data_IF_051478859988
#
_entry.id   IF_051478859988
#
_cell.length_a   1.000
_cell.length_b   1.000
_cell.length_c   1.000
_cell.angle_alpha   90.00
_cell.angle_beta   90.00
_cell.angle_gamma   90.00
#
_symmetry.space_group_name_H-M   'P 1'
#
loop_
_entity.id
_entity.type
_entity.pdbx_description
1 polymer ?
#
# COMPACT_ATOMS: atom_id res chain seq x y z
N UNK A 1 17.98 3.78 15.38
CA UNK A 1 17.13 4.47 16.08
C UNK A 1 16.99 4.41 17.10
N UNK A 2 17.12 5.62 17.65
CA UNK A 2 16.42 6.20 19.50
C UNK A 2 14.94 5.36 19.86
N UNK A 3 14.77 5.28 21.21
CA UNK A 3 13.81 5.39 21.22
C UNK A 3 12.37 6.11 21.34
N UNK A 4 12.67 7.57 21.15
CA UNK A 4 11.38 8.65 20.84
C UNK A 4 11.48 8.32 19.69
N UNK A 5 12.08 8.57 18.39
CA UNK A 5 12.31 8.58 16.58
C UNK A 5 11.69 6.60 16.58
N UNK A 6 11.80 6.03 17.41
CA UNK A 6 11.38 4.36 17.08
C UNK A 6 9.97 4.55 17.44
N UNK A 7 9.33 5.63 18.50
CA UNK A 7 7.98 5.49 19.14
C UNK A 7 7.32 6.77 17.71
N UNK A 8 7.78 7.57 17.18
CA UNK A 8 7.41 8.50 16.21
C UNK A 8 7.05 7.95 15.22
N UNK A 9 7.78 7.07 14.59
CA UNK A 9 7.80 5.85 13.61
C UNK A 9 6.72 5.04 13.79
N UNK A 10 6.81 4.48 14.78
CA UNK A 10 5.11 3.85 15.22
C UNK A 10 4.07 4.67 15.24
N UNK A 11 3.94 5.45 16.15
CA UNK A 11 2.81 5.94 15.58
C UNK A 11 2.26 7.07 14.04
N UNK A 12 3.50 6.94 13.48
CA UNK A 12 3.29 7.45 12.25
C UNK A 12 2.87 6.56 11.26
N UNK A 13 3.11 5.13 11.64
CA UNK A 13 3.20 4.15 10.63
C UNK A 13 1.35 3.79 11.14
N UNK A 14 1.20 3.66 12.18
CA UNK A 14 -0.46 3.59 12.92
C UNK A 14 -1.35 4.85 11.95
N UNK A 15 -0.60 5.68 11.67
CA UNK A 15 -1.59 7.17 11.09
C UNK A 15 -1.63 6.85 9.34
N UNK A 16 -0.88 5.93 9.18
CA UNK A 16 -0.87 6.16 7.65
C UNK A 16 -1.74 4.59 7.23
N UNK A 17 -1.49 3.50 8.23
CA UNK A 17 -2.54 2.69 8.02
C UNK A 17 -4.19 3.08 8.32
N UNK A 18 -4.36 3.96 9.04
CA UNK A 18 -5.50 4.56 9.11
C UNK A 18 -6.35 5.15 8.44
N UNK A 19 -5.43 5.91 7.59
CA UNK A 19 -5.65 7.05 6.18
C UNK A 19 -6.27 5.76 5.21
N UNK A 20 -5.34 4.93 5.26
CA UNK A 20 -5.69 3.86 4.35
C UNK A 20 -6.85 3.23 4.48
N UNK A 21 -7.29 2.57 5.64
CA UNK A 21 -8.44 1.87 5.92
C UNK A 21 -9.65 2.95 6.21
N UNK A 22 -9.67 4.95 6.60
CA UNK A 22 -10.48 5.82 6.15
C UNK A 22 -11.17 5.69 4.34
N UNK A 23 -9.81 5.88 3.22
CA UNK A 23 -10.03 5.55 2.58
C UNK A 23 -10.82 4.66 2.22
N UNK A 24 -10.33 3.24 2.20
CA UNK A 24 -11.54 2.07 1.56
C UNK A 24 -12.64 2.09 2.28
N UNK A 25 -13.47 2.71 3.67
CA UNK A 25 -14.19 3.02 3.75
C UNK A 25 -15.33 3.71 2.72
N UNK A 26 -14.50 5.17 2.20
CA UNK A 26 -15.09 5.71 1.29
C UNK A 26 -15.42 5.37 0.08
N UNK A 27 -14.25 4.27 -0.69
CA UNK A 27 -14.53 3.73 -1.60
C UNK A 27 -15.44 2.41 -1.96
N UNK A 28 -16.03 1.63 -0.80
CA UNK A 28 -17.33 0.99 -0.87
C UNK A 28 -18.70 1.61 -1.25
N UNK A 29 -18.61 2.80 -1.20
CA UNK A 29 -19.69 3.31 -1.18
C UNK A 29 -19.72 4.51 -2.81
N UNK A 30 -18.33 4.78 -3.28
CA UNK A 30 -17.86 5.80 -3.98
C UNK A 30 -18.70 4.68 -5.21
N UNK A 31 -18.77 5.36 -6.23
CA UNK A 31 -19.19 4.87 -8.07
C UNK A 31 -17.68 4.89 -8.47
N UNK A 32 -16.95 3.95 -8.70
CA UNK A 32 -15.69 3.02 -9.46
C UNK A 32 -16.14 3.95 -10.96
N UNK A 33 -14.37 3.43 -10.91
CA UNK A 33 -14.48 4.01 -12.64
C UNK A 33 -13.68 5.57 -12.53
N UNK A 34 -14.04 6.42 -11.78
CA UNK A 34 -14.03 8.06 -12.40
C UNK A 34 -12.62 7.96 -11.42
N UNK A 35 -11.81 9.28 -11.99
CA UNK A 35 -10.38 9.60 -11.46
C UNK A 35 -9.96 9.85 -10.31
N UNK A 36 -11.24 9.91 -9.80
CA UNK A 36 -10.69 10.51 -7.65
C UNK A 36 -11.04 9.01 -7.55
N UNK A 37 -11.68 8.24 -7.91
CA UNK A 37 -11.82 6.61 -7.31
C UNK A 37 -10.58 5.97 -7.66
N UNK A 38 -9.88 5.90 -8.73
CA UNK A 38 -8.60 5.89 -9.14
C UNK A 38 -7.36 6.15 -8.53
N UNK A 39 -7.66 7.43 -8.40
CA UNK A 39 -6.26 7.76 -7.08
C UNK A 39 -6.47 7.60 -6.11
N UNK A 40 -7.58 7.97 -5.31
CA UNK A 40 -7.40 7.26 -3.95
C UNK A 40 -7.21 5.81 -3.63
N UNK A 41 -7.91 4.80 -4.62
CA UNK A 41 -7.72 3.20 -4.80
C UNK A 41 -6.29 3.63 -4.95
N UNK A 42 -5.39 3.69 -5.37
CA UNK A 42 -3.56 3.90 -5.18
C UNK A 42 -3.10 4.79 -4.48
N UNK A 43 -3.69 5.46 -3.45
CA UNK A 43 -3.64 6.35 -2.37
C UNK A 43 -3.11 5.23 -1.02
N UNK A 44 -4.53 4.50 -1.26
CA UNK A 44 -5.27 3.14 0.01
C UNK A 44 -4.01 1.75 -0.10
N UNK A 45 -3.44 1.89 -1.21
CA UNK A 45 -2.37 0.84 -1.36
C UNK A 45 -0.40 1.72 -0.85
N UNK A 46 -0.21 2.70 -1.26
CA UNK A 46 0.68 3.13 -1.05
C UNK A 46 0.82 4.03 0.82
N UNK A 47 -0.73 3.93 1.22
CA UNK A 47 -0.32 4.35 2.54
C UNK A 47 -0.86 2.97 3.46
N UNK A 48 -0.75 1.85 2.90
CA UNK A 48 -0.89 0.40 3.83
C UNK A 48 0.25 0.13 3.62
N UNK A 49 0.89 -0.09 2.31
CA UNK A 49 2.70 -0.35 2.14
C UNK A 49 3.62 0.31 2.92
N UNK A 50 3.12 2.00 3.26
CA UNK A 50 4.55 2.47 3.89
C UNK A 50 5.34 2.11 5.00
N UNK A 51 4.40 1.85 5.90
CA UNK A 51 5.04 1.66 7.17
C UNK A 51 6.35 0.33 7.08
N UNK A 52 5.87 -0.58 5.93
CA UNK A 52 6.35 -2.10 5.38
C UNK A 52 7.76 -1.87 4.73
N UNK A 53 7.65 -0.59 3.77
CA UNK A 53 8.83 0.02 3.75
C UNK A 53 10.18 0.60 4.01
N UNK A 54 10.98 0.87 2.65
CA UNK A 54 12.53 1.34 4.03
C UNK A 54 12.12 2.27 3.50
N UNK A 55 12.07 3.36 5.58
CA UNK A 55 12.30 4.53 5.86
C UNK A 55 13.43 5.01 6.23
N UNK A 56 14.28 6.04 5.24
CA UNK A 56 15.65 6.37 5.55
C UNK A 56 15.63 7.23 6.90
N UNK A 57 16.43 6.43 8.19
CA UNK A 57 16.13 7.20 8.89
C UNK A 57 17.50 8.43 9.00
N UNK A 58 18.90 7.92 8.26
CA UNK A 58 19.99 8.62 8.54
C UNK A 58 20.78 8.54 7.17
N UNK A 59 21.67 9.01 7.11
CA UNK A 59 22.81 8.35 5.38
C UNK A 59 23.17 6.54 5.80
N UNK A 60 22.98 5.92 6.96
CA UNK A 60 23.45 4.85 7.61
C UNK A 60 22.30 4.03 7.69
N UNK A 61 21.48 4.12 8.26
CA UNK A 61 20.19 3.25 9.02
C UNK A 61 18.99 3.67 8.06
N UNK A 62 18.53 2.19 7.51
CA UNK A 62 17.37 1.81 7.19
C UNK A 62 16.38 1.03 8.46
N UNK A 63 14.88 1.48 8.32
CA UNK A 63 13.83 0.70 9.25
C UNK A 63 12.51 0.45 8.04
N UNK A 64 12.26 -0.54 9.35
CA UNK A 64 10.89 -0.87 8.15
C UNK A 64 10.11 -1.86 9.75
N UNK A 65 8.98 -1.05 9.66
CA UNK A 65 7.83 -1.97 10.71
C UNK A 65 7.81 -3.25 10.63
N UNK A 66 8.14 -4.30 11.17
CA UNK A 66 7.98 -5.56 10.80
C UNK A 66 6.49 -6.30 11.30
N UNK A 67 5.92 -6.57 10.45
CA UNK A 67 4.74 -7.19 9.83
C UNK A 67 4.43 -7.71 11.34
N UNK A 68 2.87 -7.59 11.87
CA UNK A 68 2.63 -8.54 12.64
C UNK A 68 2.33 -9.99 12.57
N UNK A 69 2.31 -10.97 13.51
CA UNK A 69 1.92 -12.51 13.24
C UNK A 69 0.59 -12.47 12.90
N UNK A 70 0.38 -12.91 11.90
CA UNK A 70 -0.82 -13.02 11.30
C UNK A 70 -1.19 -14.38 10.27
N UNK A 71 -2.07 -14.94 9.91
CA UNK A 71 -2.02 -15.77 9.12
C UNK A 71 -1.13 -16.08 8.28
N UNK A 72 -0.90 -17.18 7.14
CA UNK A 72 -0.33 -17.27 6.29
C UNK A 72 -1.18 -16.56 5.31
N UNK A 73 -2.33 -16.52 4.94
CA UNK A 73 -3.01 -15.92 4.20
C UNK A 73 -3.25 -14.59 3.94
N UNK A 74 -3.00 -13.61 5.06
CA UNK A 74 -2.58 -12.65 5.39
C UNK A 74 -1.22 -11.98 4.74
N UNK A 75 -0.79 -12.56 5.48
CA UNK A 75 1.14 -12.50 5.03
C UNK A 75 0.89 -12.56 3.63
N UNK A 76 0.61 -13.87 2.98
CA UNK A 76 0.59 -13.89 1.36
C UNK A 76 -0.25 -12.68 0.60
N UNK A 77 -0.83 -11.99 0.83
CA UNK A 77 -1.54 -11.11 0.67
C UNK A 77 -1.12 -9.36 0.96
N UNK A 78 -0.15 -9.41 1.93
CA UNK A 78 0.79 -8.43 2.10
C UNK A 78 1.62 -8.50 1.26
N UNK A 79 2.01 -9.20 1.15
CA UNK A 79 3.67 -9.07 0.04
C UNK A 79 2.49 -9.24 -1.38
N UNK A 80 1.64 -9.22 -2.22
CA UNK A 80 0.73 -9.36 -3.12
C UNK A 80 0.81 -8.00 -2.83
N UNK A 81 0.64 -7.14 -2.08
CA UNK A 81 -0.18 -5.32 -1.86
C UNK A 81 1.27 -4.91 -2.38
N UNK A 82 2.34 -5.15 -1.14
CA UNK A 82 3.72 -4.76 -1.29
C UNK A 82 4.14 -4.67 -2.98
N UNK A 83 4.18 -5.62 -3.73
CA UNK A 83 4.28 -6.49 -4.85
C UNK A 83 3.04 -4.97 -5.59
N UNK A 84 2.17 -5.25 -5.82
CA UNK A 84 1.45 -4.21 -5.91
C UNK A 84 1.85 -2.65 -6.16
N UNK A 85 1.82 -2.05 -5.24
CA UNK A 85 2.64 -0.79 -4.77
C UNK A 85 4.29 -0.63 -5.64
N UNK A 86 4.88 -1.56 -5.61
CA UNK A 86 6.22 -1.16 -6.26
C UNK A 86 6.33 -2.05 -7.59
N UNK A 87 5.59 -2.08 -8.10
CA UNK A 87 5.06 -2.07 -9.42
C UNK A 87 4.26 -1.24 -10.75
N UNK A 88 3.32 -0.56 -9.88
CA UNK A 88 2.33 -0.29 -10.30
C UNK A 88 1.57 1.13 -10.00
N UNK A 89 1.63 1.32 -8.32
CA UNK A 89 1.04 1.84 -8.07
C UNK A 89 1.90 3.37 -7.51
N UNK A 90 3.17 3.17 -7.67
CA UNK A 90 3.83 3.96 -6.19
C UNK A 90 4.90 4.93 -7.33
N UNK A 91 5.02 3.99 -8.65
CA UNK A 91 5.63 4.49 -9.96
C UNK A 91 5.02 4.55 -11.14
N UNK A 92 5.22 5.85 -11.70
CA UNK A 92 4.23 6.20 -13.56
C UNK A 92 5.11 5.32 -14.25
N UNK A 93 6.08 4.42 -14.35
CA UNK A 93 6.99 4.10 -15.42
C UNK A 93 6.90 2.60 -15.63
N UNK A 94 6.34 1.84 -14.97
CA UNK A 94 7.00 0.25 -14.96
C UNK A 94 6.54 -0.55 -15.57
N UNK A 95 5.89 -0.44 -16.35
CA UNK A 95 5.42 -1.09 -17.73
C UNK A 95 5.07 -1.00 -18.55
N UNK A 96 6.28 0.18 -19.55
CA UNK A 96 6.66 0.21 -20.81
C UNK A 96 7.00 -1.86 -21.29
N UNK A 97 7.67 -2.37 -20.87
CA UNK A 97 7.83 -3.61 -21.05
C UNK A 97 6.40 -4.75 -21.52
N UNK A 98 5.35 -4.85 -20.89
CA UNK A 98 4.02 -5.45 -20.84
C UNK A 98 3.09 -4.37 -21.71
N UNK A 99 3.44 -3.65 -22.42
CA UNK A 99 1.91 -2.84 -23.37
C UNK A 99 1.83 -3.24 -23.92
N UNK A 100 0.81 -3.47 -24.70
CA UNK A 100 0.14 -4.40 -25.96
C UNK A 100 -0.51 -3.11 -26.59
N UNK A 101 0.24 -2.79 -27.34
CA UNK A 101 -0.07 -2.35 -28.73
C UNK A 101 -1.02 -2.59 -29.80
N UNK A 102 -2.43 -2.28 -29.81
CA UNK A 102 -2.74 -2.98 -31.01
C UNK A 102 -2.95 -1.55 -31.91
N UNK A 103 -2.68 -2.33 -33.65
CA UNK A 103 -2.74 -1.43 -34.53
C UNK A 103 -4.02 -1.79 -35.25
N UNK A 104 -4.14 -0.48 -36.03
CA UNK A 104 -5.26 -0.41 -36.98
C UNK A 104 -4.45 -1.50 -38.13
N UNK A 105 -4.80 -2.50 -39.40
CA UNK A 105 -4.56 -3.02 -39.93
C UNK A 105 -5.15 -2.47 -41.41
N UNK A 106 -6.17 -1.46 -41.56
CA UNK A 106 -6.72 -1.44 -42.89
C UNK A 106 -5.72 0.19 -43.20
N UNK A 107 -5.19 0.66 -42.68
CA UNK A 107 -4.41 1.75 -43.07
C UNK A 107 -3.16 1.98 -43.57
N UNK A 108 -2.87 2.25 -44.28
CA UNK A 108 -1.53 2.41 -45.48
C UNK A 108 -0.24 2.84 -44.64
N UNK A 109 -0.60 3.52 -43.53
CA UNK A 109 0.27 4.16 -42.09
C UNK A 109 0.11 3.09 -40.86
N UNK A 110 -0.29 2.21 -39.74
CA UNK A 110 -0.57 1.56 -38.88
C UNK A 110 -0.63 2.38 -38.19
N UNK A 111 -1.68 2.96 -37.07
CA UNK A 111 -1.84 4.07 -35.89
C UNK A 111 -2.30 3.13 -34.65
N UNK A 112 -1.35 3.12 -33.48
CA UNK A 112 -1.87 2.54 -32.61
C UNK A 112 -2.80 3.13 -31.91
N UNK A 113 -4.35 1.90 -31.86
CA UNK A 113 -5.81 2.37 -31.30
C UNK A 113 -5.64 1.86 -29.59
N UNK A 114 -4.74 1.50 -29.07
CA UNK A 114 -5.41 1.09 -27.61
C UNK A 114 -3.46 0.73 -27.18
N UNK A 115 -3.15 1.20 -26.15
CA UNK A 115 -2.33 0.88 -25.39
C UNK A 115 -2.85 0.43 -24.21
N UNK A 116 -2.32 -0.69 -23.55
CA UNK A 116 -2.72 -1.61 -22.76
C UNK A 116 -1.54 -2.24 -21.84
N UNK A 117 -1.38 -1.52 -20.51
CA UNK A 117 -0.67 -2.61 -19.43
C UNK A 117 -1.46 -3.28 -18.84
N UNK A 118 -1.17 -4.94 -19.15
CA UNK A 118 -1.82 -5.77 -18.29
C UNK A 118 -1.92 -5.88 -17.54
N UNK A 119 -2.15 -5.91 -16.26
CA UNK A 119 -2.22 -6.09 -15.00
C UNK A 119 -3.62 -6.56 -14.33
N UNK A 120 -4.12 -7.80 -14.67
CA UNK A 120 -5.73 -8.27 -14.70
C UNK A 120 -5.16 -8.80 -12.73
N UNK A 121 -6.21 -8.67 -12.26
CA UNK A 121 -6.19 -8.75 -11.06
C UNK A 121 -5.72 -7.92 -9.67
N UNK A 122 -6.16 -6.85 -9.96
CA UNK A 122 -6.40 -5.82 -8.88
C UNK A 122 -7.10 -6.21 -7.69
N UNK A 123 -6.71 -6.41 -6.23
CA UNK A 123 -7.74 -6.89 -5.05
C UNK A 123 -8.92 -5.70 -5.01
N UNK A 124 -9.77 -6.06 -4.65
CA UNK A 124 -10.98 -5.47 -3.99
C UNK A 124 -10.84 -4.58 -2.90
N UNK A 125 -11.45 -4.04 -2.89
CA UNK A 125 -11.82 -2.75 -1.98
C UNK A 125 -11.84 -3.37 -0.79
N UNK A 126 -12.82 -4.23 -0.71
CA UNK A 126 -12.88 -4.88 0.86
C UNK A 126 -11.96 -6.22 1.22
N UNK A 127 -11.25 -6.73 0.27
CA UNK A 127 -10.20 -7.71 0.52
C UNK A 127 -8.96 -7.12 1.16
N UNK A 128 -8.65 -5.49 1.08
CA UNK A 128 -7.64 -4.51 1.48
C UNK A 128 -8.24 -3.97 3.05
N UNK A 129 -9.93 -3.52 2.74
CA UNK A 129 -10.01 -3.46 4.07
C UNK A 129 -9.57 -4.34 5.52
N UNK A 130 -10.15 -5.66 5.26
CA UNK A 130 -10.12 -6.62 5.80
C UNK A 130 -8.74 -6.74 6.18
N UNK A 131 -7.55 -6.85 5.61
CA UNK A 131 -5.79 -6.62 5.39
C UNK A 131 -5.37 -5.49 6.26
N UNK A 132 -6.10 -4.57 6.26
CA UNK A 132 -5.91 -3.40 6.91
C UNK A 132 -6.29 -3.13 8.35
N UNK A 133 -7.51 -3.56 8.57
CA UNK A 133 -8.01 -3.47 9.83
C UNK A 133 -7.02 -4.73 10.83
N UNK A 134 -7.24 -6.00 10.32
CA UNK A 134 -6.60 -7.23 10.81
C UNK A 134 -4.76 -6.70 11.28
N UNK A 135 -4.11 -5.84 10.69
CA UNK A 135 -2.88 -5.08 10.97
C UNK A 135 -3.10 -4.20 11.56
N UNK A 136 -3.80 -3.73 11.47
CA UNK A 136 -4.40 -2.23 12.46
C UNK A 136 -4.55 -3.36 14.16
N UNK A 137 -5.51 -4.06 14.43
CA UNK A 137 -6.02 -4.93 15.37
C UNK A 137 -4.37 -5.10 16.19
N UNK A 138 -3.90 -6.01 15.45
CA UNK A 138 -2.38 -6.24 15.94
C UNK A 138 -1.60 -5.52 16.08
N UNK A 139 -1.46 -4.45 15.69
CA UNK A 139 -0.87 -3.44 16.03
C UNK A 139 -0.88 -2.35 16.99
N UNK A 140 -2.52 -2.58 17.38
CA UNK A 140 -2.93 -1.90 18.56
C UNK A 140 -2.77 -2.42 19.85
N UNK A 141 -2.68 -3.91 19.58
CA UNK A 141 -2.20 -4.42 20.81
C UNK A 141 -1.14 -4.55 21.37
N UNK A 142 0.03 -4.54 20.20
CA UNK A 142 1.22 -4.36 20.49
C UNK A 142 1.89 -2.77 21.04
N UNK A 143 0.98 -1.93 20.76
CA UNK A 143 0.97 -0.46 20.88
C UNK A 143 0.58 -0.27 22.47
N UNK A 144 -0.57 -0.36 22.57
CA UNK A 144 -0.53 -0.92 24.21
C UNK A 144 0.93 -1.12 24.98
N UNK A 145 1.76 -1.85 24.92
CA UNK A 145 2.93 -2.67 25.27
C UNK A 145 4.34 -1.44 24.70
N UNK A 146 4.33 -1.18 23.87
CA UNK A 146 5.07 0.12 23.39
C UNK A 146 4.61 1.38 24.23
N UNK A 147 3.76 1.95 24.76
CA UNK A 147 3.39 2.67 25.42
C UNK A 147 3.27 2.65 26.92
N UNK A 148 3.37 1.18 27.32
CA UNK A 148 3.58 1.02 28.53
C UNK A 148 5.12 0.95 28.95
N UNK A 149 6.18 0.66 28.38
CA UNK A 149 7.48 0.50 27.90
C UNK A 149 8.26 2.27 28.36
N UNK A 150 7.33 2.86 26.90
CA UNK A 150 7.54 4.18 26.96
C UNK A 150 7.19 4.83 28.65
N UNK A 151 6.16 4.82 28.82
CA UNK A 151 5.58 5.09 30.28
C UNK A 151 6.49 4.89 31.58
N UNK A 152 7.23 4.03 31.24
CA UNK A 152 7.87 3.38 32.62
C UNK A 152 9.50 4.02 32.18
N UNK A 153 9.81 4.82 32.00
CA UNK A 153 11.22 5.64 31.43
C UNK A 153 11.25 7.07 33.00
N UNK A 154 12.31 6.62 33.45
CA UNK A 154 13.17 7.08 34.44
C UNK A 154 13.00 8.99 34.38
#
# INVERSE_FOLDING_TARGET
>A
MNLNEEYVHFQESITSLNRSWRILCELENAPSGNAIWSAAYRMVIVEYCKPFTISQINENERYTLPLPNLPDEAKNFHARLLKLRNQVMAHSDLRVLDAKVFYDQTDEYPVPLIVQNVQGNFPKVSEIRNQVEAVLDALYQQGAQYELRFKERP
#
